data_IF_373533139220
#
_entry.id   IF_373533139220
#
_cell.length_a   1.000
_cell.length_b   1.000
_cell.length_c   1.000
_cell.angle_alpha   90.00
_cell.angle_beta   90.00
_cell.angle_gamma   90.00
#
_symmetry.space_group_name_H-M   'P 1'
#
loop_
_entity.id
_entity.type
_entity.pdbx_description
1 polymer ?
#
# COMPACT_ATOMS: atom_id res chain seq x y z
N UNK A 1 18.36 53.98 -9.60
CA UNK A 1 19.15 52.31 -10.64
C UNK A 1 19.20 51.40 -9.53
N UNK A 2 19.99 51.61 -7.94
CA UNK A 2 20.17 50.85 -7.20
C UNK A 2 18.83 49.97 -6.54
N UNK A 3 17.93 51.03 -6.33
CA UNK A 3 16.88 50.53 -5.77
C UNK A 3 15.62 49.73 -7.22
N UNK A 4 16.10 49.70 -8.20
CA UNK A 4 15.49 49.13 -8.77
C UNK A 4 16.06 47.39 -9.07
N UNK A 5 17.52 47.17 -9.01
CA UNK A 5 18.35 46.07 -9.29
C UNK A 5 17.91 45.09 -7.66
N UNK A 6 17.66 45.88 -6.44
CA UNK A 6 16.86 45.13 -5.44
C UNK A 6 15.65 44.96 -5.58
N UNK A 7 15.20 45.41 -6.42
CA UNK A 7 13.83 44.98 -6.86
C UNK A 7 13.24 43.85 -7.68
N UNK A 8 14.53 43.64 -8.47
CA UNK A 8 14.29 42.69 -9.78
C UNK A 8 15.12 41.24 -8.88
N UNK A 9 16.00 41.67 -7.77
CA UNK A 9 16.30 40.78 -6.59
C UNK A 9 15.12 39.95 -6.38
N UNK A 10 14.34 41.15 -5.58
CA UNK A 10 13.15 40.25 -4.55
C UNK A 10 12.18 39.40 -5.25
N UNK A 11 12.03 39.91 -6.76
CA UNK A 11 11.06 39.10 -7.88
C UNK A 11 11.34 38.24 -8.04
N UNK A 12 12.98 37.84 -8.08
CA UNK A 12 13.30 36.42 -8.68
C UNK A 12 13.13 35.34 -7.68
N UNK A 13 13.19 35.64 -6.11
CA UNK A 13 12.53 34.90 -4.92
C UNK A 13 11.17 34.69 -4.63
N UNK A 14 10.40 34.27 -6.09
CA UNK A 14 9.31 33.74 -6.64
C UNK A 14 9.38 32.23 -5.34
N UNK A 15 8.62 31.84 -4.58
CA UNK A 15 8.93 30.27 -4.38
C UNK A 15 8.64 29.19 -5.26
N UNK A 16 9.33 28.80 -5.88
CA UNK A 16 8.55 27.38 -6.49
C UNK A 16 7.82 26.99 -6.24
N UNK A 17 6.54 26.85 -5.47
CA UNK A 17 5.36 26.28 -5.15
C UNK A 17 5.47 24.94 -6.36
N UNK A 18 5.30 23.60 -4.80
CA UNK A 18 5.59 22.46 -6.05
C UNK A 18 3.87 22.54 -6.26
N UNK A 19 3.73 22.46 -7.61
CA UNK A 19 2.35 22.09 -8.10
C UNK A 19 1.78 21.23 -7.82
N UNK A 20 0.95 20.91 -6.93
CA UNK A 20 -0.34 20.14 -7.01
C UNK A 20 -0.89 20.15 -8.04
N UNK A 21 -1.31 18.92 -8.54
CA UNK A 21 -2.52 18.57 -9.29
C UNK A 21 -3.27 17.60 -8.67
N UNK A 22 -4.35 17.84 -9.60
CA UNK A 22 -5.76 16.47 -9.24
C UNK A 22 -5.28 15.42 -10.03
N UNK A 23 -5.42 14.63 -9.29
CA UNK A 23 -5.32 13.03 -10.32
C UNK A 23 -6.58 12.59 -10.10
N UNK A 24 -7.69 12.25 -11.08
CA UNK A 24 -8.52 11.77 -11.09
C UNK A 24 -8.20 10.17 -11.14
N UNK A 25 -8.90 8.79 -10.29
CA UNK A 25 -8.75 7.62 -10.63
C UNK A 25 -10.24 6.82 -9.98
N UNK A 26 -10.02 5.83 -10.54
CA UNK A 26 -11.30 4.73 -10.52
C UNK A 26 -11.15 3.19 -9.82
N UNK A 27 -11.63 3.13 -8.82
CA UNK A 27 -11.06 2.12 -7.87
C UNK A 27 -12.45 1.15 -8.54
N UNK A 28 -11.88 -0.25 -8.67
CA UNK A 28 -13.17 -1.56 -8.56
C UNK A 28 -12.78 -2.34 -8.07
N UNK A 29 -13.80 -3.60 -7.74
CA UNK A 29 -13.13 -4.83 -7.24
C UNK A 29 -13.05 -5.81 -8.52
N UNK A 30 -11.63 -6.48 -8.27
CA UNK A 30 -11.26 -7.46 -9.63
C UNK A 30 -12.20 -8.36 -9.26
N UNK A 31 -12.26 -9.21 -8.12
CA UNK A 31 -13.42 -10.37 -8.25
C UNK A 31 -14.68 -10.34 -9.19
N UNK A 32 -15.35 -9.20 -8.37
CA UNK A 32 -16.73 -8.68 -9.23
C UNK A 32 -16.83 -7.93 -10.18
N UNK A 33 -15.61 -7.08 -10.72
CA UNK A 33 -15.39 -5.95 -11.78
C UNK A 33 -16.66 -5.37 -11.86
N UNK A 34 -16.62 -4.86 -10.33
CA UNK A 34 -17.78 -3.70 -9.91
C UNK A 34 -16.87 -2.50 -9.68
N UNK A 35 -17.72 -1.27 -9.33
CA UNK A 35 -17.15 0.31 -9.10
C UNK A 35 -16.73 -0.22 -7.52
N UNK A 36 -16.23 0.46 -6.67
CA UNK A 36 -15.74 0.30 -5.34
C UNK A 36 -16.31 1.80 -4.51
N UNK A 37 -17.43 1.96 -3.82
CA UNK A 37 -17.59 3.32 -3.43
C UNK A 37 -17.04 3.18 -1.79
N UNK A 38 -16.77 4.75 -1.33
CA UNK A 38 -16.29 4.54 0.04
C UNK A 38 -14.81 3.75 0.57
N UNK A 39 -13.69 4.00 -0.83
CA UNK A 39 -12.60 3.09 -0.60
C UNK A 39 -11.62 4.24 0.18
N UNK A 40 -10.96 4.07 0.82
CA UNK A 40 -10.25 5.50 0.99
C UNK A 40 -9.10 4.99 0.71
N UNK A 41 -8.70 6.66 0.05
CA UNK A 41 -7.28 6.74 -0.21
C UNK A 41 -6.32 8.09 0.21
N UNK A 42 -5.33 7.69 0.87
CA UNK A 42 -4.54 8.61 1.69
C UNK A 42 -3.38 9.08 0.83
N UNK A 43 -3.27 10.12 0.40
CA UNK A 43 -1.93 10.48 0.54
C UNK A 43 -0.49 10.86 1.28
N UNK A 44 0.22 9.83 1.40
CA UNK A 44 1.21 10.16 2.75
C UNK A 44 2.55 10.72 2.74
N UNK A 45 2.28 11.36 1.90
CA UNK A 45 3.40 12.48 1.65
C UNK A 45 2.68 13.99 1.78
N UNK A 46 1.51 14.05 1.65
CA UNK A 46 0.74 15.45 2.29
C UNK A 46 0.07 14.94 3.64
N UNK A 47 -0.38 13.63 3.83
CA UNK A 47 -1.23 13.52 5.07
C UNK A 47 -2.54 14.09 4.86
N UNK A 48 -3.15 13.97 3.47
CA UNK A 48 -4.52 14.48 2.55
C UNK A 48 -4.90 12.92 2.00
N UNK A 49 -6.19 13.47 2.65
CA UNK A 49 -7.08 12.00 2.18
C UNK A 49 -8.70 12.36 0.90
N UNK A 50 -9.27 11.12 0.78
CA UNK A 50 -10.28 11.06 0.08
C UNK A 50 -10.92 9.81 0.37
N UNK A 51 -12.37 9.91 -0.35
CA UNK A 51 -12.86 8.59 -0.73
C UNK A 51 -13.51 8.86 -2.15
N UNK A 52 -13.62 7.56 -3.01
CA UNK A 52 -14.49 6.99 -3.96
C UNK A 52 -15.62 7.70 -3.74
N UNK A 53 -16.58 7.87 -4.81
CA UNK A 53 -17.97 8.11 -4.77
C UNK A 53 -18.84 6.89 -4.98
N UNK A 54 -20.09 6.38 -5.56
CA UNK A 54 -20.88 5.51 -5.71
C UNK A 54 -20.35 5.05 -7.03
N UNK A 55 -19.79 5.43 -7.67
CA UNK A 55 -19.18 5.15 -9.34
C UNK A 55 -17.62 4.60 -9.15
N UNK A 56 -16.93 4.71 -7.80
CA UNK A 56 -16.01 4.10 -7.62
C UNK A 56 -14.95 5.29 -7.74
N UNK A 57 -15.10 6.28 -8.42
CA UNK A 57 -14.19 7.74 -9.41
C UNK A 57 -13.89 8.42 -7.64
N UNK A 58 -12.69 9.03 -7.39
CA UNK A 58 -12.24 9.75 -6.92
C UNK A 58 -11.16 11.13 -7.62
N UNK A 59 -10.96 11.98 -6.57
CA UNK A 59 -9.98 12.86 -7.09
C UNK A 59 -8.99 13.44 -5.81
N UNK A 60 -7.73 13.63 -6.12
CA UNK A 60 -6.94 13.73 -4.95
C UNK A 60 -6.04 14.56 -5.04
N UNK A 61 -5.59 15.83 -4.56
CA UNK A 61 -4.30 16.22 -5.08
C UNK A 61 -2.72 15.73 -4.63
N UNK A 62 -2.20 15.96 -5.78
CA UNK A 62 -0.79 14.93 -5.76
C UNK A 62 0.24 15.77 -6.17
N UNK A 63 1.17 15.60 -5.78
CA UNK A 63 2.22 16.08 -6.82
C UNK A 63 3.58 14.78 -7.28
N UNK A 64 4.27 14.42 -8.16
CA UNK A 64 4.79 13.03 -8.89
C UNK A 64 5.68 12.97 -8.01
N UNK A 65 5.62 11.38 -7.48
CA UNK A 65 6.66 10.83 -6.47
C UNK A 65 5.91 11.02 -5.19
N UNK A 66 4.63 10.88 -4.72
CA UNK A 66 3.33 11.32 -3.99
C UNK A 66 3.47 9.74 -3.59
N UNK A 67 3.27 9.00 -2.46
CA UNK A 67 2.88 7.63 -2.55
C UNK A 67 1.34 8.07 -2.24
N UNK A 68 -0.01 7.19 -2.56
CA UNK A 68 -1.19 6.92 -1.97
C UNK A 68 -1.09 5.56 -1.64
N UNK A 69 -1.82 5.60 -0.32
CA UNK A 69 -2.40 4.33 0.22
C UNK A 69 -3.87 4.31 -0.11
N UNK A 70 -3.88 3.04 -0.72
CA UNK A 70 -5.69 2.71 -0.90
C UNK A 70 -5.89 1.64 0.28
N UNK A 71 -7.11 1.63 1.09
CA UNK A 71 -7.51 0.48 1.65
C UNK A 71 -9.06 0.72 1.63
N UNK A 72 -9.85 -0.72 2.14
CA UNK A 72 -11.08 -0.53 2.61
C UNK A 72 -11.33 -1.96 2.73
N UNK A 73 -12.18 -1.96 3.84
CA UNK A 73 -12.61 -3.09 4.67
C UNK A 73 -12.81 -4.22 3.84
N UNK A 74 -11.81 -5.69 4.58
CA UNK A 74 -11.89 -6.46 4.14
C UNK A 74 -11.47 -6.51 2.74
N UNK A 75 -10.42 -5.76 1.83
CA UNK A 75 -9.70 -6.05 0.75
C UNK A 75 -8.47 -5.51 1.26
N UNK A 76 -7.61 -5.90 0.65
CA UNK A 76 -5.99 -6.10 0.44
C UNK A 76 -5.53 -4.20 0.55
N UNK A 77 -5.15 -3.54 0.68
CA UNK A 77 -4.74 -2.63 1.12
C UNK A 77 -3.69 -2.45 0.04
N UNK A 78 -3.69 -1.18 -0.87
CA UNK A 78 -2.74 -1.16 -1.78
C UNK A 78 -1.73 0.32 -1.73
N UNK A 79 -0.61 0.05 -1.99
CA UNK A 79 0.81 1.55 -2.08
C UNK A 79 0.70 2.03 -3.98
N UNK A 80 0.39 3.14 -4.27
CA UNK A 80 0.57 2.98 -5.36
C UNK A 80 1.52 4.82 -5.63
N UNK A 81 2.79 4.69 -6.41
CA UNK A 81 3.40 5.55 -6.73
C UNK A 81 3.22 6.73 -7.72
N UNK A 82 2.82 7.76 -7.19
CA UNK A 82 2.13 8.70 -8.56
C UNK A 82 3.62 8.77 -9.71
N UNK A 83 3.44 8.40 -10.56
CA UNK A 83 4.56 8.67 -11.39
C UNK A 83 3.78 10.20 -12.05
N UNK A 84 4.70 10.82 -13.37
CA UNK A 84 4.98 11.65 -13.99
C UNK A 84 3.19 11.74 -15.58
N UNK A 85 3.49 9.81 -15.65
CA UNK A 85 2.48 9.66 -16.58
C UNK A 85 1.20 9.88 -15.86
N UNK A 86 0.82 9.05 -15.13
CA UNK A 86 -0.41 9.42 -14.36
C UNK A 86 -1.18 10.79 -14.11
N UNK A 87 -0.05 11.81 -13.69
CA UNK A 87 -0.68 12.98 -13.22
C UNK A 87 -1.33 13.42 -15.09
N UNK A 88 -0.22 13.46 -16.09
CA UNK A 88 -0.19 13.91 -17.45
C UNK A 88 -1.62 13.50 -17.71
N UNK A 89 -1.65 11.96 -17.78
CA UNK A 89 -2.46 11.24 -18.92
C UNK A 89 -4.14 11.49 -17.65
N UNK A 90 -4.07 11.28 -16.65
CA UNK A 90 -4.72 11.31 -16.04
C UNK A 90 -5.60 9.82 -16.08
N UNK A 91 -6.92 9.34 -15.65
CA UNK A 91 -7.55 8.19 -15.84
C UNK A 91 -6.62 6.88 -14.87
N UNK A 92 -6.29 7.18 -14.04
CA UNK A 92 -5.68 5.75 -13.29
C UNK A 92 -7.01 4.68 -12.59
N UNK A 93 -6.70 3.60 -13.32
CA UNK A 93 -7.60 2.49 -12.73
C UNK A 93 -6.46 1.74 -12.02
N UNK A 94 -7.46 1.31 -10.64
CA UNK A 94 -6.68 0.55 -9.43
C UNK A 94 -8.23 -0.54 -9.04
N UNK A 95 -7.39 -1.81 -8.77
CA UNK A 95 -8.15 -3.18 -8.72
C UNK A 95 -8.17 -3.48 -7.44
N UNK A 96 -9.24 -3.80 -6.61
CA UNK A 96 -8.41 -4.20 -5.46
C UNK A 96 -9.13 -5.59 -5.11
N UNK A 97 -8.41 -6.18 -4.43
CA UNK A 97 -8.82 -7.52 -4.20
C UNK A 97 -8.93 -8.25 -2.92
N UNK A 98 -9.83 -8.78 -2.65
CA UNK A 98 -10.55 -9.03 -1.42
C UNK A 98 -10.11 -10.33 -0.49
N UNK A 99 -9.68 -9.50 0.39
CA UNK A 99 -8.61 -10.75 1.54
C UNK A 99 -9.18 -11.90 1.50
N UNK A 100 -10.56 -12.23 1.48
CA UNK A 100 -10.45 -13.84 1.24
C UNK A 100 -9.79 -14.77 0.12
N UNK A 101 -9.52 -13.96 -1.22
CA UNK A 101 -8.76 -14.45 -1.92
C UNK A 101 -7.36 -14.46 -1.63
N UNK A 102 -7.11 -13.34 -0.98
CA UNK A 102 -5.58 -13.49 -0.72
C UNK A 102 -5.25 -14.16 0.16
N UNK A 103 -5.76 -14.27 1.13
CA UNK A 103 -5.46 -15.27 2.46
C UNK A 103 -5.06 -16.85 1.95
N UNK A 104 -6.53 -17.14 0.93
CA UNK A 104 -6.35 -18.82 0.36
C UNK A 104 -5.15 -18.60 -0.29
N UNK A 105 -4.89 -18.01 -1.11
CA UNK A 105 -3.40 -17.98 -1.90
C UNK A 105 -2.51 -18.31 -1.00
N UNK A 106 -2.53 -17.57 -0.11
CA UNK A 106 -1.03 -17.77 0.88
C UNK A 106 -1.06 -19.60 2.11
N UNK A 107 -2.40 -19.47 2.06
CA UNK A 107 -2.74 -20.72 2.75
C UNK A 107 -2.07 -22.43 2.06
N UNK A 108 -2.12 -21.93 0.34
CA UNK A 108 -1.54 -23.08 -0.25
C UNK A 108 -0.02 -23.09 0.16
N UNK A 109 0.78 -22.19 -0.22
CA UNK A 109 1.75 -22.07 0.00
C UNK A 109 2.47 -22.49 1.53
N UNK A 110 2.04 -22.54 2.58
CA UNK A 110 2.85 -22.94 3.52
C UNK A 110 2.50 -24.44 3.49
N UNK A 111 1.31 -25.21 2.92
CA UNK A 111 0.79 -26.05 3.43
C UNK A 111 1.92 -27.08 2.70
N UNK A 112 2.70 -27.00 1.68
CA UNK A 112 3.69 -27.52 1.09
C UNK A 112 5.14 -28.20 1.97
N UNK A 113 5.22 -27.11 3.66
CA UNK A 113 5.88 -27.20 4.12
C UNK A 113 5.92 -28.33 4.79
N UNK A 114 4.86 -28.94 5.39
CA UNK A 114 5.06 -29.47 6.34
C UNK A 114 5.03 -30.72 6.23
N UNK A 115 4.58 -31.18 5.04
CA UNK A 115 5.16 -32.30 5.29
C UNK A 115 6.20 -33.13 6.01
N UNK A 116 6.91 -32.49 7.14
CA UNK A 116 7.84 -32.92 7.56
C UNK A 116 8.00 -32.79 8.84
N UNK A 117 6.80 -32.14 9.04
CA UNK A 117 7.36 -31.95 10.50
C UNK A 117 7.08 -32.90 11.67
N UNK A 118 6.47 -34.16 11.52
CA UNK A 118 7.21 -35.26 12.68
C UNK A 118 8.69 -35.52 11.82
N UNK A 119 9.12 -35.31 11.08
CA UNK A 119 10.68 -35.73 10.71
C UNK A 119 11.27 -34.37 10.64
N UNK A 120 10.82 -33.87 11.35
CA UNK A 120 11.89 -32.64 11.88
C UNK A 120 11.86 -32.51 13.12
N UNK A 121 11.08 -33.12 13.86
CA UNK A 121 11.29 -33.05 15.31
C UNK A 121 12.23 -34.39 15.76
N UNK A 122 12.58 -35.30 14.59
CA UNK A 122 13.51 -36.14 14.98
C UNK A 122 14.49 -36.01 14.23
N UNK A 123 15.07 -35.30 13.46
CA UNK A 123 16.34 -34.76 13.44
C UNK A 123 16.79 -33.71 13.76
N UNK A 124 15.78 -32.95 13.56
CA UNK A 124 15.93 -31.80 14.33
C UNK A 124 16.95 -31.39 15.46
N UNK A 125 18.12 -31.40 15.32
CA UNK A 125 19.16 -31.95 16.61
C UNK A 125 18.43 -31.10 17.88
N UNK A 126 17.65 -31.40 18.14
CA UNK A 126 16.66 -30.86 18.70
C UNK A 126 17.17 -30.42 19.67
N UNK A 127 17.32 -30.28 19.80
CA UNK A 127 17.27 -30.42 20.21
C UNK A 127 17.14 -29.82 21.02
N UNK A 128 17.70 -30.47 21.82
CA UNK A 128 17.10 -30.78 22.53
C UNK A 128 16.80 -30.18 23.20
N UNK A 129 17.33 -30.27 23.58
CA UNK A 129 17.43 -29.62 23.86
C UNK A 129 16.73 -28.98 23.88
N UNK A 130 16.61 -29.37 24.16
CA UNK A 130 15.37 -29.12 24.54
C UNK A 130 14.82 -28.75 25.16
N UNK A 131 15.08 -28.70 25.52
CA UNK A 131 14.20 -29.16 25.80
C UNK A 131 13.14 -28.53 25.90
N UNK A 132 13.68 -28.93 26.48
CA UNK A 132 13.37 -29.03 26.91
C UNK A 132 12.58 -28.76 27.03
N UNK A 133 13.50 -28.82 27.49
CA UNK A 133 12.39 -29.03 27.09
C UNK A 133 11.74 -28.74 27.72
N UNK A 134 12.58 -29.42 27.91
CA UNK A 134 11.82 -29.81 28.06
C UNK A 134 11.20 -29.85 28.38
N UNK A 135 11.84 -29.63 28.76
CA UNK A 135 11.45 -30.73 28.92
C UNK A 135 10.88 -30.23 29.13
N UNK A 136 11.78 -30.97 29.52
CA UNK A 136 11.19 -31.12 29.46
C UNK A 136 10.27 -31.14 29.55
N UNK A 137 10.22 -30.82 29.05
CA UNK A 137 9.83 -31.24 28.80
C UNK A 137 9.47 -31.37 28.85
N UNK A 138 10.06 -31.76 28.99
CA UNK A 138 9.06 -32.17 28.59
C UNK A 138 8.87 -32.04 28.47
N UNK A 139 9.18 -32.09 28.65
CA UNK A 139 8.25 -32.77 28.52
C UNK A 139 8.51 -33.43 28.30
N UNK A 140 9.06 -32.89 28.12
CA UNK A 140 8.16 -32.94 28.08
C UNK A 140 8.02 -33.68 27.83
N UNK A 141 8.62 -33.84 28.50
CA UNK A 141 7.68 -34.07 28.22
C UNK A 141 7.64 -33.63 28.37
#
# INVERSE_FOLDING_TARGET
MKNILKFILLLCVTPLLAQETELHGHIYSVQHNKPMPNVHILNLNKVKGTTTNDKGDFVINVAVNDTLYISFLGYKSTKVLVTNDMVKYQGLKIGMTELAYALEEVVVTPYKLTGYLDIDAKNAPINNNTRYSISGLEIGY
#
